data_IF_776661863636
#
_entry.id   IF_776661863636
#
_cell.length_a   1.000
_cell.length_b   1.000
_cell.length_c   1.000
_cell.angle_alpha   90.00
_cell.angle_beta   90.00
_cell.angle_gamma   90.00
#
_symmetry.space_group_name_H-M   'P 1'
#
loop_
_entity.id
_entity.type
_entity.pdbx_description
1 polymer ?
#
# COMPACT_ATOMS: atom_id res chain seq x y z
N UNK A 1 -8.31 15.80 3.85
CA UNK A 1 -9.52 14.96 2.92
C UNK A 1 -9.46 15.03 1.79
N UNK A 2 -9.18 14.60 0.67
CA UNK A 2 -9.73 14.53 -1.02
C UNK A 2 -10.70 15.34 -0.83
N UNK A 3 -11.14 16.00 -2.01
CA UNK A 3 -12.31 16.01 -2.63
C UNK A 3 -13.19 14.84 -3.26
N UNK A 4 -13.13 14.08 -2.91
CA UNK A 4 -13.90 13.07 -3.72
C UNK A 4 -14.51 11.69 -2.64
N UNK A 5 -15.36 11.57 -3.29
CA UNK A 5 -16.28 10.48 -2.78
C UNK A 5 -15.50 8.87 -2.82
N UNK A 6 -15.47 8.24 -2.43
CA UNK A 6 -14.84 6.84 -2.34
C UNK A 6 -15.80 5.62 -1.45
N UNK A 7 -15.95 4.89 -2.59
CA UNK A 7 -16.89 3.78 -1.96
C UNK A 7 -15.88 2.51 -1.14
N UNK A 8 -15.66 2.12 0.29
CA UNK A 8 -14.57 0.90 0.34
C UNK A 8 -14.57 0.07 0.23
N UNK A 9 -16.31 -0.37 -0.49
CA UNK A 9 -16.76 -1.83 -0.69
C UNK A 9 -15.74 -2.21 -2.09
N UNK A 10 -15.56 -0.87 -2.81
CA UNK A 10 -15.32 -1.14 -4.61
C UNK A 10 -13.51 -1.36 -4.27
N UNK A 11 -12.79 -0.91 -3.16
CA UNK A 11 -11.66 -0.69 -3.23
C UNK A 11 -11.14 -2.29 -3.34
N UNK A 12 -10.04 -2.51 -4.41
CA UNK A 12 -9.47 -3.72 -5.03
C UNK A 12 -7.77 -3.35 -4.60
N UNK A 13 -6.57 -4.15 -3.97
CA UNK A 13 -5.08 -4.26 -3.85
C UNK A 13 -4.45 -5.18 -3.73
N UNK A 14 -3.24 -5.50 -4.59
CA UNK A 14 -2.79 -6.32 -4.80
C UNK A 14 -1.21 -5.64 -4.20
N UNK A 15 -0.16 -6.89 -4.03
CA UNK A 15 1.35 -6.62 -3.62
C UNK A 15 2.05 -7.99 -4.60
N UNK A 16 3.01 -7.09 -5.14
CA UNK A 16 3.90 -7.86 -6.36
C UNK A 16 2.37 -8.68 -7.32
N UNK A 17 1.33 -8.43 -7.36
CA UNK A 17 0.23 -8.92 -8.31
C UNK A 17 -0.70 -10.00 -7.18
N UNK A 18 -0.10 -10.82 -6.05
CA UNK A 18 -1.19 -11.37 -4.88
C UNK A 18 -2.44 -9.82 -5.04
N UNK A 19 -3.83 -10.83 -5.00
CA UNK A 19 -4.42 -10.09 -4.41
C UNK A 19 -4.09 -9.85 -2.78
N UNK A 20 -4.52 -9.00 -2.01
CA UNK A 20 -4.25 -8.98 -0.40
C UNK A 20 -5.86 -8.43 -0.07
N UNK A 21 -6.75 -7.66 -0.69
CA UNK A 21 -7.71 -6.87 -0.57
C UNK A 21 -8.91 -6.93 -2.23
N UNK A 22 -9.93 -7.59 -1.99
CA UNK A 22 -11.07 -7.43 -3.12
C UNK A 22 -11.93 -6.78 -2.86
N UNK A 23 -12.68 -5.63 -3.31
CA UNK A 23 -14.06 -5.19 -3.04
C UNK A 23 -13.95 -5.12 -1.13
N UNK A 24 -13.11 -4.61 -0.80
CA UNK A 24 -12.81 -4.19 0.67
C UNK A 24 -12.96 -5.22 1.78
N UNK A 25 -12.77 -6.31 1.14
CA UNK A 25 -12.72 -7.56 1.97
C UNK A 25 -11.38 -8.06 1.64
N UNK A 26 -10.83 -8.76 2.53
CA UNK A 26 -9.29 -9.65 2.61
C UNK A 26 -9.39 -10.88 2.03
N UNK A 27 -8.64 -10.69 0.84
CA UNK A 27 -8.24 -11.94 0.18
C UNK A 27 -7.88 -13.35 0.66
N UNK A 28 -8.13 -14.40 0.50
CA UNK A 28 -7.33 -15.94 -0.16
C UNK A 28 -6.10 -15.50 0.31
N UNK A 29 -5.42 -16.09 1.47
CA UNK A 29 -4.08 -15.88 0.84
C UNK A 29 -3.18 -14.55 0.89
N UNK A 30 -3.77 -13.63 2.07
CA UNK A 30 -3.41 -12.67 1.69
C UNK A 30 -2.04 -12.07 2.80
N UNK A 31 -2.15 -13.38 3.96
CA UNK A 31 -0.67 -13.00 4.43
C UNK A 31 0.65 -13.52 4.44
N UNK A 32 0.28 -14.90 3.31
CA UNK A 32 1.21 -15.21 2.81
C UNK A 32 1.89 -14.72 1.41
N UNK A 33 1.87 -13.16 1.38
CA UNK A 33 2.47 -12.80 0.43
C UNK A 33 3.67 -12.30 0.49
N UNK A 34 4.51 -12.70 -0.11
CA UNK A 34 6.15 -12.57 -0.21
C UNK A 34 6.39 -11.05 -0.46
N UNK A 35 7.06 -10.43 0.59
CA UNK A 35 7.49 -9.18 0.46
C UNK A 35 9.06 -8.86 0.89
N UNK A 36 9.56 -9.90 0.87
CA UNK A 36 10.95 -9.96 1.27
C UNK A 36 11.92 -9.34 0.18
N UNK A 37 11.45 -9.23 -0.51
CA UNK A 37 12.09 -8.46 -2.59
C UNK A 37 11.93 -6.65 -1.78
N UNK A 38 13.04 -6.08 -2.13
CA UNK A 38 13.36 -5.16 -2.58
C UNK A 38 12.78 -3.80 -2.73
N UNK A 39 12.43 -3.81 -3.76
CA UNK A 39 11.13 -3.25 -4.47
C UNK A 39 9.62 -4.32 -4.69
N UNK A 40 8.65 -3.81 -3.81
CA UNK A 40 7.33 -4.16 -3.84
C UNK A 40 6.47 -3.14 -4.52
N UNK A 41 5.68 -3.61 -5.26
CA UNK A 41 4.55 -3.25 -6.24
C UNK A 41 3.20 -3.20 -5.72
N UNK A 42 2.87 -1.86 -5.15
CA UNK A 42 1.51 -2.17 -4.74
C UNK A 42 0.55 -1.56 -5.90
N UNK A 43 -0.43 -2.39 -6.31
CA UNK A 43 -1.74 -1.77 -6.69
C UNK A 43 -2.51 -1.58 -6.30
N UNK A 44 -3.26 -0.18 -6.20
CA UNK A 44 -4.57 0.10 -6.20
C UNK A 44 -5.26 0.15 -6.37
N UNK A 45 -6.65 -0.57 -6.95
CA UNK A 45 -7.66 -0.29 -7.65
C UNK A 45 -8.94 0.64 -6.45
N UNK A 46 -9.38 1.85 -7.36
CA UNK A 46 -10.44 2.91 -6.37
C UNK A 46 -11.74 2.24 -7.08
N UNK A 47 -11.65 2.11 -8.00
CA UNK A 47 -12.74 1.55 -8.76
C UNK A 47 -14.15 2.61 -9.20
N UNK A 48 -13.28 3.79 -9.11
CA UNK A 48 -14.47 5.07 -9.53
C UNK A 48 -14.29 5.63 -10.92
N UNK A 49 -13.28 5.37 -11.86
CA UNK A 49 -12.75 5.75 -12.89
C UNK A 49 -11.42 5.16 -13.27
N UNK A 50 -10.54 5.84 -14.66
CA UNK A 50 -9.69 5.64 -15.59
C UNK A 50 -8.42 6.57 -14.86
N UNK A 51 -8.59 6.84 -13.98
CA UNK A 51 -7.19 7.89 -13.38
C UNK A 51 -6.37 7.09 -13.11
N UNK A 52 -5.28 7.37 -13.32
CA UNK A 52 -4.35 7.08 -12.60
C UNK A 52 -2.74 7.77 -12.18
N UNK A 53 -2.08 7.09 -11.17
CA UNK A 53 -0.82 8.04 -10.44
C UNK A 53 -0.18 6.83 -10.31
N UNK A 54 1.15 7.08 -9.92
CA UNK A 54 1.98 6.47 -9.54
C UNK A 54 2.92 7.34 -8.52
N UNK A 55 3.36 6.53 -6.76
CA UNK A 55 4.25 6.96 -6.18
C UNK A 55 5.45 6.37 -5.79
N UNK A 56 6.54 6.46 -5.58
CA UNK A 56 7.56 6.08 -5.20
C UNK A 56 7.51 6.38 -3.49
N UNK A 57 7.87 5.38 -2.50
CA UNK A 57 8.43 5.40 -1.26
C UNK A 57 8.90 3.73 -0.58
N UNK A 58 9.67 3.92 0.41
CA UNK A 58 10.45 3.28 1.22
C UNK A 58 9.48 2.85 2.58
N UNK A 59 10.10 1.48 3.04
CA UNK A 59 9.87 1.31 4.19
C UNK A 59 10.18 2.38 5.40
N UNK A 60 9.79 1.78 6.51
CA UNK A 60 10.60 2.76 7.84
C UNK A 60 11.16 1.73 8.50
N UNK A 61 12.27 2.15 8.73
CA UNK A 61 13.02 1.04 9.49
C UNK A 61 13.88 1.17 10.74
N UNK A 62 13.88 1.01 11.55
CA UNK A 62 14.94 1.14 13.09
C UNK A 62 15.53 2.02 12.77
N UNK A 63 16.56 1.80 11.73
CA UNK A 63 17.59 2.93 11.63
C UNK A 63 17.49 4.29 11.36
N UNK A 64 16.62 4.65 10.40
CA UNK A 64 15.81 5.91 10.27
C UNK A 64 15.27 6.57 11.46
N UNK A 65 14.56 5.66 12.10
CA UNK A 65 14.24 6.10 13.69
C UNK A 65 15.52 6.50 14.42
N UNK A 66 16.89 5.64 14.67
CA UNK A 66 17.88 5.61 15.44
C UNK A 66 18.86 7.36 15.00
N UNK A 67 19.01 7.22 13.55
CA UNK A 67 19.56 8.68 12.60
C UNK A 67 19.33 9.93 12.93
N UNK A 68 17.29 9.37 12.93
CA UNK A 68 16.81 11.16 13.19
C UNK A 68 16.20 11.40 14.79
N UNK A 69 16.24 10.36 15.79
CA UNK A 69 15.83 10.60 17.04
C UNK A 69 17.49 10.85 17.79
N UNK A 70 18.67 11.05 17.17
CA UNK A 70 19.72 11.51 17.76
C UNK A 70 19.91 13.22 17.21
N UNK A 71 18.77 13.88 16.71
CA UNK A 71 18.59 15.49 16.73
C UNK A 71 16.95 15.63 17.29
N UNK A 72 17.26 14.78 18.50
CA UNK A 72 16.77 15.67 19.60
C UNK A 72 17.54 16.54 20.63
N UNK A 73 17.90 17.79 19.75
CA UNK A 73 18.56 19.19 20.74
C UNK A 73 18.04 19.92 20.01
#
# INVERSE_FOLDING_TARGET
MAPITLDPDRISVSFNGAAVCVHGVGAPGAREVDLSDADIDITVDLGVGDGQARIRTTDLSHAYVEENSAYSS
#
